data_IF_267178701082
#
_entry.id   IF_267178701082
#
_cell.length_a   1.000
_cell.length_b   1.000
_cell.length_c   1.000
_cell.angle_alpha   90.00
_cell.angle_beta   90.00
_cell.angle_gamma   90.00
#
_symmetry.space_group_name_H-M   'P 1'
#
loop_
_entity.id
_entity.type
_entity.pdbx_description
1 polymer ?
#
# COMPACT_ATOMS: atom_id res chain seq x y z
N UNK A 1 -0.34 -15.34 -22.86
CA UNK A 1 -1.56 -14.23 -22.61
C UNK A 1 -1.23 -13.08 -21.79
N UNK A 2 -2.05 -12.16 -21.48
CA UNK A 2 -1.84 -11.59 -20.41
C UNK A 2 -3.50 -11.02 -19.93
N UNK A 3 -3.42 -10.92 -18.47
CA UNK A 3 -4.34 -10.42 -18.04
C UNK A 3 -4.65 -9.35 -17.24
N UNK A 4 -5.54 -8.31 -17.35
CA UNK A 4 -5.23 -7.25 -16.76
C UNK A 4 -6.53 -6.98 -15.71
N UNK A 5 -6.40 -7.04 -14.57
CA UNK A 5 -7.37 -6.80 -13.56
C UNK A 5 -7.25 -5.39 -12.87
N UNK A 6 -8.16 -4.73 -12.54
CA UNK A 6 -8.29 -3.27 -11.68
C UNK A 6 -8.87 -3.07 -10.44
N UNK A 7 -8.88 -3.85 -9.47
CA UNK A 7 -9.87 -4.02 -8.49
C UNK A 7 -10.05 -2.45 -8.30
N UNK A 8 -11.24 -2.21 -7.50
CA UNK A 8 -11.72 -1.38 -7.08
C UNK A 8 -11.65 -1.18 -5.72
N UNK A 9 -11.40 -0.38 -4.55
CA UNK A 9 -12.03 -0.19 -3.30
C UNK A 9 -12.74 1.02 -3.08
N UNK A 10 -13.95 0.86 -3.00
CA UNK A 10 -15.02 1.86 -2.32
C UNK A 10 -14.57 2.42 -1.42
N UNK A 11 -14.64 3.88 -0.90
CA UNK A 11 -14.64 4.43 -0.03
C UNK A 11 -16.68 4.95 0.67
N UNK A 12 -16.41 5.62 2.05
CA UNK A 12 -17.77 5.98 2.35
C UNK A 12 -19.06 6.82 1.37
N UNK A 13 -18.30 7.47 0.70
CA UNK A 13 -19.03 8.60 -0.39
C UNK A 13 -19.79 7.77 -1.58
N UNK A 14 -18.73 6.40 -2.19
CA UNK A 14 -18.77 5.81 -2.94
C UNK A 14 -20.95 4.92 -3.03
N UNK A 15 -20.79 4.40 -1.77
CA UNK A 15 -22.00 3.64 -1.43
C UNK A 15 -23.26 4.25 -1.96
N UNK A 16 -23.54 6.15 -1.66
CA UNK A 16 -24.94 6.83 -1.86
C UNK A 16 -24.61 6.85 -3.25
N UNK A 17 -22.80 7.65 -3.86
CA UNK A 17 -22.79 7.99 -5.24
C UNK A 17 -23.35 6.76 -6.43
N UNK A 18 -23.38 5.42 -6.10
CA UNK A 18 -22.93 4.23 -7.05
C UNK A 18 -24.03 3.85 -6.57
N UNK A 19 -24.83 3.66 -5.38
CA UNK A 19 -25.96 3.09 -5.01
C UNK A 19 -25.27 1.32 -4.87
N UNK A 20 -24.07 1.17 -4.35
CA UNK A 20 -23.45 -0.25 -3.87
C UNK A 20 -24.40 -1.37 -2.96
N UNK A 21 -24.31 -2.58 -2.91
CA UNK A 21 -25.16 -3.23 -2.54
C UNK A 21 -24.69 -3.65 -1.58
N UNK A 22 -25.36 -4.10 -0.73
CA UNK A 22 -24.45 -4.28 0.48
C UNK A 22 -23.39 -5.69 0.54
N UNK A 23 -23.29 -6.02 -0.15
CA UNK A 23 -21.96 -7.01 -0.18
C UNK A 23 -21.17 -6.76 -0.81
N UNK A 24 -20.96 -5.42 -1.35
CA UNK A 24 -19.75 -4.65 -1.94
C UNK A 24 -19.26 -3.79 -0.72
N UNK A 25 -17.77 -4.32 -0.33
CA UNK A 25 -17.16 -3.97 1.00
C UNK A 25 -16.53 -2.18 0.44
N UNK A 26 -16.14 -1.62 1.55
CA UNK A 26 -15.52 -0.18 1.94
C UNK A 26 -14.80 -0.32 2.60
N UNK A 27 -13.97 1.01 2.56
CA UNK A 27 -12.79 1.21 3.17
C UNK A 27 -13.06 2.44 3.63
N UNK A 28 -12.48 3.00 4.80
CA UNK A 28 -11.83 4.48 5.53
C UNK A 28 -11.66 4.97 4.37
N UNK A 29 -11.77 6.31 3.45
CA UNK A 29 -10.76 7.77 2.60
C UNK A 29 -9.19 7.71 3.00
N UNK A 30 -8.33 7.12 1.91
CA UNK A 30 -6.95 7.09 2.29
C UNK A 30 -6.44 6.28 2.65
N UNK A 31 -7.32 4.93 3.52
CA UNK A 31 -6.49 3.94 4.39
C UNK A 31 -6.33 2.53 3.55
N UNK A 32 -7.64 2.18 2.67
CA UNK A 32 -7.25 1.36 1.73
C UNK A 32 -5.93 1.35 1.09
N UNK A 33 -5.52 2.21 1.21
CA UNK A 33 -4.11 2.01 0.25
C UNK A 33 -2.69 1.74 1.29
N UNK A 34 -3.72 1.43 2.64
CA UNK A 34 -2.80 1.05 3.78
C UNK A 34 -2.80 -0.25 4.19
N UNK A 35 -3.79 -0.78 3.80
CA UNK A 35 -4.18 -2.48 4.37
C UNK A 35 -4.85 -2.65 5.47
N UNK A 36 -5.89 -1.01 5.29
CA UNK A 36 -6.99 -1.22 6.50
C UNK A 36 -7.46 -2.05 6.68
N UNK A 37 -8.54 -2.40 7.32
CA UNK A 37 -9.86 -2.99 7.40
C UNK A 37 -11.20 -2.09 6.83
N UNK A 38 -11.99 -2.98 6.35
CA UNK A 38 -13.21 -2.53 5.65
C UNK A 38 -13.81 -2.12 6.47
N UNK A 39 -14.67 -1.24 6.35
CA UNK A 39 -15.98 -0.81 7.47
C UNK A 39 -17.23 -1.88 7.67
N UNK A 40 -17.74 -1.42 8.63
CA UNK A 40 -19.20 -2.13 8.91
C UNK A 40 -19.90 -0.72 10.14
N UNK A 41 -20.48 -0.43 9.48
CA UNK A 41 -21.12 0.78 10.48
C UNK A 41 -22.93 0.45 10.42
N UNK A 42 -23.36 1.30 11.58
CA UNK A 42 -24.72 1.08 11.44
C UNK A 42 -25.39 1.55 10.42
N UNK A 43 -25.38 2.23 9.96
CA UNK A 43 -25.72 2.98 8.20
C UNK A 43 -26.13 2.28 7.46
N UNK A 44 -24.38 1.80 7.13
CA UNK A 44 -23.86 0.69 6.00
C UNK A 44 -23.38 -0.87 6.28
N UNK A 45 -24.14 -0.96 6.87
CA UNK A 45 -23.35 -2.63 7.58
C UNK A 45 -22.79 -3.65 6.26
N UNK A 46 -22.18 -4.23 6.45
CA UNK A 46 -21.32 -5.59 5.64
C UNK A 46 -21.18 -6.63 6.38
N UNK A 47 -20.97 -7.51 5.42
CA UNK A 47 -21.83 -8.76 6.76
C UNK A 47 -20.28 -9.52 7.24
N UNK A 48 -18.63 -8.72 6.84
CA UNK A 48 -17.70 -8.99 7.62
C UNK A 48 -16.83 -8.06 7.55
N UNK A 49 -15.39 -7.90 7.80
CA UNK A 49 -14.27 -6.78 7.62
C UNK A 49 -13.38 -7.78 6.97
N UNK A 50 -12.21 -6.54 6.31
CA UNK A 50 -11.45 -7.72 5.47
C UNK A 50 -10.25 -6.81 5.25
N UNK A 51 -8.80 -6.59 5.08
CA UNK A 51 -7.70 -5.44 4.84
C UNK A 51 -7.87 -5.58 3.94
N UNK A 52 -7.50 -4.44 2.73
CA UNK A 52 -7.46 -4.40 1.52
C UNK A 52 -6.29 -5.41 1.14
N UNK A 53 -5.16 -5.17 2.00
CA UNK A 53 -4.56 -5.90 1.20
C UNK A 53 -4.89 -7.69 1.63
N UNK A 54 -5.23 -8.29 2.38
CA UNK A 54 -5.71 -9.64 2.27
C UNK A 54 -6.77 -9.56 0.61
N UNK A 55 -7.54 -8.62 0.15
CA UNK A 55 -7.91 -8.83 -1.30
C UNK A 55 -7.27 -9.17 -1.96
N UNK A 56 -5.87 -8.23 -2.09
CA UNK A 56 -4.88 -8.41 -2.92
C UNK A 56 -4.23 -9.89 -2.62
N UNK A 57 -3.95 -10.65 -1.73
CA UNK A 57 -3.52 -11.59 -1.27
C UNK A 57 -4.68 -12.99 -1.89
N UNK A 58 -6.14 -12.69 -2.15
CA UNK A 58 -7.17 -13.31 -2.22
C UNK A 58 -6.58 -13.48 -3.71
N UNK A 59 -6.54 -12.10 -4.83
CA UNK A 59 -6.79 -12.02 -6.14
C UNK A 59 -5.39 -12.76 -6.22
N UNK A 60 -3.77 -13.04 -5.98
CA UNK A 60 -3.00 -13.40 -6.47
C UNK A 60 -2.82 -14.91 -6.15
N UNK A 61 -3.73 -15.62 -4.86
CA UNK A 61 -4.02 -16.92 -4.80
C UNK A 61 -5.10 -17.29 -6.17
N UNK A 62 -6.35 -16.23 -6.72
CA UNK A 62 -7.06 -17.11 -7.42
C UNK A 62 -6.36 -16.88 -8.67
N UNK A 63 -5.39 -16.28 -9.09
CA UNK A 63 -4.79 -15.93 -10.39
C UNK A 63 -3.95 -16.97 -10.61
N UNK A 64 -3.03 -17.48 -9.38
CA UNK A 64 -2.32 -18.72 -9.53
C UNK A 64 -2.96 -19.88 -9.90
N UNK A 65 -4.54 -19.99 -9.07
CA UNK A 65 -5.05 -21.34 -8.76
C UNK A 65 -6.00 -21.55 -10.37
N UNK A 66 -6.30 -20.55 -10.93
CA UNK A 66 -6.85 -20.95 -12.12
C UNK A 66 -6.36 -20.33 -13.25
N UNK A 67 -4.74 -20.11 -13.54
CA UNK A 67 -3.87 -20.20 -14.34
C UNK A 67 -3.10 -20.60 -14.13
N UNK A 68 -2.53 -22.30 -14.17
CA UNK A 68 -1.36 -22.67 -14.09
C UNK A 68 0.15 -22.58 -14.78
N UNK A 69 0.16 -22.28 -15.86
CA UNK A 69 0.97 -21.34 -16.47
C UNK A 69 1.03 -19.66 -16.04
N UNK A 70 1.36 -19.68 -15.19
CA UNK A 70 1.16 -18.23 -14.49
C UNK A 70 2.65 -17.48 -14.40
N UNK A 71 3.39 -16.82 -14.73
CA UNK A 71 4.91 -17.02 -14.67
C UNK A 71 5.35 -15.37 -13.73
N UNK A 72 4.16 -14.77 -14.13
CA UNK A 72 4.59 -13.13 -13.51
C UNK A 72 3.28 -12.75 -13.16
N UNK A 73 3.17 -12.15 -11.94
CA UNK A 73 2.34 -10.75 -11.66
C UNK A 73 2.92 -9.25 -11.17
N UNK A 74 2.30 -8.39 -12.36
CA UNK A 74 2.52 -6.87 -11.30
C UNK A 74 2.04 -6.03 -11.31
N UNK A 75 1.97 -5.91 -10.18
CA UNK A 75 1.50 -4.71 -9.23
C UNK A 75 1.56 -3.44 -9.57
N UNK A 76 0.58 -2.42 -9.82
CA UNK A 76 0.92 -1.29 -10.26
C UNK A 76 -0.14 -0.30 -9.78
N UNK A 77 0.49 0.74 -9.88
CA UNK A 77 -0.50 2.04 -9.06
C UNK A 77 -0.31 2.87 -9.26
N UNK A 78 -1.04 4.49 -9.57
CA UNK A 78 -0.34 5.47 -9.58
C UNK A 78 -1.28 6.57 -8.64
N UNK A 79 -0.14 7.47 -8.21
CA UNK A 79 -0.98 8.07 -7.01
C UNK A 79 -1.36 7.65 -5.72
N UNK A 80 -2.43 7.68 -5.33
CA UNK A 80 -2.55 6.76 -3.98
C UNK A 80 -2.96 4.86 -4.32
N UNK A 81 -3.44 4.55 -5.73
CA UNK A 81 -2.77 3.50 -5.90
C UNK A 81 -1.33 3.18 -5.84
N UNK A 82 -0.05 3.87 -6.26
CA UNK A 82 1.43 3.56 -5.89
C UNK A 82 1.59 3.78 -4.31
N UNK A 83 0.81 4.12 -3.66
CA UNK A 83 0.87 4.30 -1.66
C UNK A 83 0.58 3.00 -1.50
N UNK A 84 -0.66 2.35 -2.01
CA UNK A 84 -1.27 0.76 -1.89
C UNK A 84 0.39 -0.20 -2.29
N UNK A 85 0.68 -0.05 -3.97
CA UNK A 85 1.84 -0.83 -4.05
C UNK A 85 3.39 -1.08 -3.29
N UNK A 86 3.63 0.42 -2.65
CA UNK A 86 4.23 0.62 -2.13
C UNK A 86 4.68 -0.01 -0.73
N UNK A 87 3.25 0.19 -0.20
CA UNK A 87 2.88 -0.50 1.37
C UNK A 87 3.01 -1.82 1.08
N UNK A 88 2.27 -2.36 0.20
CA UNK A 88 2.23 -4.00 0.11
C UNK A 88 3.49 -4.94 -0.39
N UNK A 89 4.49 -4.26 -1.17
CA UNK A 89 5.17 -4.32 -1.59
C UNK A 89 6.55 -5.12 -0.25
N UNK A 90 6.18 -4.49 0.52
CA UNK A 90 6.99 -4.57 1.92
C UNK A 90 6.00 -5.09 2.88
N UNK A 91 4.67 -5.19 2.87
CA UNK A 91 3.93 -5.94 4.22
C UNK A 91 3.00 -7.18 3.77
N UNK A 92 2.71 -6.88 2.53
CA UNK A 92 2.18 -8.24 1.36
C UNK A 92 2.13 -9.43 1.89
N UNK A 93 1.32 -10.35 1.67
CA UNK A 93 1.63 -11.79 2.10
C UNK A 93 1.66 -12.80 1.22
N UNK A 94 0.66 -12.67 0.24
CA UNK A 94 0.43 -13.29 -1.13
C UNK A 94 1.84 -13.71 -1.84
N UNK A 95 2.85 -12.83 -1.98
CA UNK A 95 3.73 -13.59 -2.45
C UNK A 95 4.34 -14.48 -1.70
N UNK A 96 4.56 -14.12 -0.56
CA UNK A 96 5.04 -15.09 0.31
C UNK A 96 4.01 -16.35 0.09
N UNK A 97 3.24 -16.73 0.46
CA UNK A 97 2.02 -17.67 0.23
C UNK A 97 1.78 -18.44 -1.12
N UNK A 98 2.69 -17.80 -2.12
CA UNK A 98 2.52 -18.54 -3.28
C UNK A 98 4.08 -18.61 -3.77
N UNK A 99 5.01 -18.49 -2.56
CA UNK A 99 7.01 -19.18 -3.24
C UNK A 99 7.42 -20.14 -3.48
N UNK A 100 6.16 -21.29 -3.48
CA UNK A 100 6.09 -22.67 -4.19
C UNK A 100 6.14 -22.84 -5.67
N UNK A 101 5.18 -21.39 -6.47
CA UNK A 101 4.73 -21.56 -7.61
C UNK A 101 5.36 -21.46 -8.73
N UNK A 102 6.60 -20.90 -8.39
CA UNK A 102 7.96 -20.02 -9.26
C UNK A 102 7.15 -18.68 -10.22
N UNK A 103 6.36 -17.94 -9.59
CA UNK A 103 5.43 -17.03 -10.12
C UNK A 103 6.96 -15.89 -9.78
N UNK A 104 7.14 -15.21 -10.64
CA UNK A 104 7.79 -13.84 -10.35
C UNK A 104 7.32 -12.89 -10.42
N UNK A 105 7.32 -11.86 -8.95
CA UNK A 105 6.47 -10.83 -8.44
C UNK A 105 7.18 -9.30 -9.02
N UNK A 106 6.83 -8.22 -9.44
CA UNK A 106 7.16 -6.85 -9.92
C UNK A 106 6.48 -6.03 -9.28
N UNK A 107 6.45 -5.16 -8.71
CA UNK A 107 6.10 -3.75 -7.36
C UNK A 107 6.58 -2.82 -8.80
N UNK A 108 5.25 -1.35 -9.60
CA UNK A 108 5.82 -0.73 -10.06
C UNK A 108 4.91 0.55 -9.57
N UNK A 109 5.13 1.02 -8.23
CA UNK A 109 4.68 2.26 -8.21
C UNK A 109 5.07 3.62 -9.03
N UNK A 110 4.02 4.32 -9.39
CA UNK A 110 3.95 5.60 -10.21
C UNK A 110 3.27 6.63 -9.45
N UNK A 111 4.44 7.73 -9.55
CA UNK A 111 4.18 9.07 -9.07
C UNK A 111 3.65 9.45 -7.24
N UNK A 112 4.63 8.41 -6.56
CA UNK A 112 4.13 7.82 -4.95
C UNK A 112 3.67 8.99 -3.96
N UNK A 113 2.78 9.82 -3.59
CA UNK A 113 2.81 11.04 -2.90
C UNK A 113 3.55 10.64 -1.62
N UNK A 114 3.46 9.34 -0.51
CA UNK A 114 4.28 8.85 0.36
C UNK A 114 4.56 7.85 -0.02
N UNK A 115 5.46 7.37 1.07
CA UNK A 115 5.79 6.45 1.27
C UNK A 115 6.08 5.74 2.48
N UNK A 116 6.00 4.67 2.62
CA UNK A 116 6.41 3.70 4.04
C UNK A 116 8.09 3.55 4.40
N UNK A 117 8.72 4.19 5.31
CA UNK A 117 9.70 4.50 5.86
C UNK A 117 10.50 3.49 6.84
N UNK A 118 11.43 2.98 7.02
CA UNK A 118 11.83 1.77 7.45
C UNK A 118 12.47 2.27 9.07
N UNK A 119 12.92 3.32 9.06
CA UNK A 119 13.72 3.95 9.87
C UNK A 119 12.85 5.42 10.04
N UNK A 120 13.88 6.16 11.45
CA UNK A 120 13.25 7.96 11.61
C UNK A 120 13.97 8.28 10.73
N UNK A 121 15.02 8.07 10.11
CA UNK A 121 15.47 9.08 8.86
C UNK A 121 14.57 9.30 7.89
N UNK A 122 14.74 10.83 7.53
CA UNK A 122 13.84 12.02 6.91
C UNK A 122 14.87 12.76 5.92
N UNK A 123 14.48 12.76 4.72
CA UNK A 123 15.40 13.92 3.76
C UNK A 123 14.44 15.31 4.59
N UNK A 124 15.97 15.71 5.05
CA UNK A 124 15.19 17.42 5.69
C UNK A 124 15.75 18.58 5.00
N UNK A 125 16.53 18.15 4.22
CA UNK A 125 17.20 19.61 2.71
C UNK A 125 17.12 18.42 1.54
N UNK A 126 16.61 19.04 0.74
CA UNK A 126 16.45 18.43 -0.71
C UNK A 126 17.56 18.91 -1.71
N UNK A 127 17.91 19.44 -1.26
CA UNK A 127 19.20 20.60 -1.91
C UNK A 127 20.63 20.07 -1.37
N UNK A 128 20.38 19.33 -0.39
CA UNK A 128 21.88 18.99 0.09
C UNK A 128 21.93 17.26 0.43
N UNK A 129 20.72 16.78 0.60
CA UNK A 129 20.45 15.45 0.40
C UNK A 129 20.94 14.97 1.51
N UNK A 130 20.58 15.76 2.54
CA UNK A 130 20.78 15.58 4.31
C UNK A 130 19.32 14.90 4.78
N UNK A 131 19.97 13.34 5.38
CA UNK A 131 19.00 12.35 6.51
C UNK A 131 19.49 12.73 7.32
N UNK A 132 18.58 12.50 8.25
CA UNK A 132 18.44 13.01 9.94
C UNK A 132 17.46 12.41 10.47
N UNK A 133 17.37 11.97 11.38
CA UNK A 133 16.11 12.04 12.59
C UNK A 133 15.02 13.61 11.97
N UNK A 134 13.70 12.79 12.11
CA UNK A 134 12.97 13.90 11.42
C UNK A 134 12.68 15.09 13.08
N UNK A 135 12.15 16.14 12.48
CA UNK A 135 12.49 16.96 13.33
C UNK A 135 11.11 16.85 14.43
N UNK A 136 12.10 17.43 16.04
CA UNK A 136 11.12 17.19 16.76
C UNK A 136 9.55 18.13 16.30
N UNK A 137 8.62 17.47 16.76
CA UNK A 137 6.87 17.94 16.42
C UNK A 137 6.54 17.58 15.24
N UNK A 138 7.20 16.46 14.04
CA UNK A 138 6.50 15.74 13.65
C UNK A 138 6.01 14.34 13.84
N UNK A 139 5.33 14.36 14.73
CA UNK A 139 4.85 13.04 15.49
C UNK A 139 4.39 11.70 14.64
N UNK A 140 3.59 12.55 13.64
CA UNK A 140 3.06 11.28 12.88
C UNK A 140 3.56 10.48 11.71
N UNK A 141 5.24 11.07 11.47
CA UNK A 141 6.54 10.95 10.41
C UNK A 141 6.74 9.23 10.86
N UNK A 142 7.15 8.77 11.76
CA UNK A 142 7.04 7.49 12.23
C UNK A 142 5.70 6.67 12.55
N UNK A 143 4.37 7.12 12.53
CA UNK A 143 3.24 6.26 12.71
C UNK A 143 3.06 5.87 11.43
N UNK A 144 2.55 4.42 11.72
CA UNK A 144 2.05 3.92 10.06
C UNK A 144 1.12 4.50 9.89
N UNK A 145 0.84 4.84 8.30
CA UNK A 145 1.34 4.30 7.39
C UNK A 145 2.63 4.92 6.62
N UNK A 146 3.07 5.84 7.40
CA UNK A 146 4.53 7.21 6.86
C UNK A 146 5.75 6.15 7.51
N UNK A 147 5.31 5.30 9.42
CA UNK A 147 6.43 4.75 9.56
C UNK A 147 6.32 3.20 10.08
N UNK A 148 6.85 2.87 10.61
CA UNK A 148 6.65 1.22 11.43
C UNK A 148 5.90 1.30 12.63
N UNK A 149 5.97 2.34 13.54
CA UNK A 149 5.31 2.48 14.62
C UNK A 149 3.48 2.29 14.50
N UNK A 150 3.24 1.65 15.47
CA UNK A 150 1.63 1.40 15.77
C UNK A 150 1.04 0.84 13.99
N UNK A 151 1.72 0.03 13.87
CA UNK A 151 1.01 -1.18 12.42
C UNK A 151 0.29 -1.00 12.78
N UNK A 152 -1.43 -1.24 11.63
CA UNK A 152 -2.50 -1.59 11.48
C UNK A 152 -2.44 -3.20 11.81
N UNK A 153 -3.66 -3.99 12.02
CA UNK A 153 -3.77 -5.34 12.12
C UNK A 153 -3.11 -6.57 11.15
N UNK A 154 -3.17 -5.78 9.78
CA UNK A 154 -2.46 -6.63 8.59
C UNK A 154 -0.80 -6.38 8.84
N UNK A 155 -0.48 -5.12 9.11
CA UNK A 155 1.05 -5.05 9.21
C UNK A 155 1.36 -5.69 10.10
N UNK A 156 0.65 -5.58 11.05
CA UNK A 156 1.56 -6.58 12.73
C UNK A 156 1.21 -8.21 12.51
N UNK A 157 0.63 -8.69 12.22
CA UNK A 157 0.36 -10.09 11.85
C UNK A 157 1.34 -10.24 10.69
N UNK A 158 2.07 -9.59 9.63
CA UNK A 158 3.07 -9.70 9.09
C UNK A 158 4.14 -9.37 10.18
N UNK A 159 4.32 -8.32 10.93
CA UNK A 159 5.71 -7.93 11.47
C UNK A 159 6.33 -7.30 10.80
N UNK A 160 7.52 -6.49 12.04
CA UNK A 160 8.48 -5.21 11.49
C UNK A 160 9.57 -6.48 10.24
N UNK A 161 10.06 -7.35 10.96
CA UNK A 161 11.27 -7.89 10.58
C UNK A 161 10.98 -8.03 9.58
N UNK A 162 9.58 -8.93 9.19
CA UNK A 162 9.39 -9.54 7.39
C UNK A 162 9.30 -8.42 6.83
N UNK A 163 8.52 -7.74 6.95
CA UNK A 163 8.43 -5.87 6.37
C UNK A 163 9.43 -5.57 5.63
N UNK A 164 10.35 -5.08 6.40
CA UNK A 164 11.55 -4.63 6.72
C UNK A 164 12.46 -5.78 5.23
N UNK A 165 12.58 -7.19 5.53
CA UNK A 165 13.38 -8.38 4.65
C UNK A 165 12.13 -8.04 3.34
N UNK A 166 11.30 -8.20 3.42
CA UNK A 166 10.00 -8.36 1.81
C UNK A 166 10.94 -7.03 1.47
N UNK A 167 10.63 -5.75 2.21
CA UNK A 167 11.18 -4.79 1.41
C UNK A 167 12.53 -4.74 0.35
N UNK A 168 13.88 -5.07 1.19
CA UNK A 168 15.10 -5.24 0.78
C UNK A 168 14.88 -6.34 -0.33
N UNK A 169 14.15 -7.55 -0.66
CA UNK A 169 13.91 -8.38 -1.88
C UNK A 169 12.98 -8.29 -3.13
N UNK A 170 12.18 -7.28 -2.14
CA UNK A 170 11.01 -6.42 -3.23
C UNK A 170 11.63 -6.36 -4.72
N UNK A 171 11.36 -7.23 -5.73
CA UNK A 171 11.32 -6.28 -6.95
C UNK A 171 10.47 -5.23 -7.25
N UNK A 172 10.78 -4.15 -7.34
CA UNK A 172 10.41 -2.76 -7.47
C UNK A 172 11.19 -2.12 -8.55
N UNK A 173 10.26 -1.07 -9.16
CA UNK A 173 10.90 0.09 -10.23
C UNK A 173 9.86 1.33 -9.67
N UNK A 174 10.35 2.40 -9.34
CA UNK A 174 9.61 3.36 -9.42
C UNK A 174 9.66 4.05 -10.73
N UNK A 175 8.33 4.29 -10.47
CA UNK A 175 8.31 5.84 -11.77
C UNK A 175 7.68 7.09 -11.34
N UNK A 176 8.17 8.06 -11.85
CA UNK A 176 8.72 9.38 -11.68
C UNK A 176 8.24 10.21 -12.23
N UNK A 177 7.44 10.74 -12.43
CA UNK A 177 7.37 11.99 -13.64
C UNK A 177 8.31 13.20 -13.53
N UNK A 178 8.60 13.35 -14.63
CA UNK A 178 9.75 14.57 -14.86
C UNK A 178 9.13 15.70 -13.83
N UNK A 179 7.65 16.28 -13.76
CA UNK A 179 7.12 17.58 -13.77
C UNK A 179 6.64 17.11 -12.00
N UNK A 180 6.97 15.92 -11.67
CA UNK A 180 6.32 15.72 -10.32
C UNK A 180 6.73 16.15 -9.13
N UNK A 181 6.82 17.45 -8.66
CA UNK A 181 7.77 18.19 -7.77
C UNK A 181 7.25 18.06 -6.13
N UNK A 182 5.74 17.27 -6.02
CA UNK A 182 5.39 17.05 -4.36
C UNK A 182 4.88 18.29 -3.97
N UNK A 183 5.06 19.31 -4.47
CA UNK A 183 4.59 20.41 -4.15
C UNK A 183 3.84 20.89 -2.30
N UNK A 184 4.73 19.97 -1.24
CA UNK A 184 4.00 20.23 -0.07
C UNK A 184 5.27 20.96 0.22
N UNK A 185 4.34 22.31 1.46
CA UNK A 185 4.65 23.12 1.84
C UNK A 185 4.91 23.41 3.09
N UNK A 186 4.24 22.16 3.92
CA UNK A 186 4.27 22.18 5.35
C UNK A 186 5.22 21.01 5.42
N UNK A 187 6.29 21.33 6.25
CA UNK A 187 7.82 20.22 7.15
C UNK A 187 7.35 18.80 7.26
N UNK A 188 5.93 18.65 7.74
CA UNK A 188 6.09 17.28 8.06
C UNK A 188 5.15 16.21 7.35
N UNK A 189 4.56 17.43 6.33
CA UNK A 189 3.99 16.43 4.95
C UNK A 189 4.99 16.12 4.16
N UNK A 190 5.93 16.94 4.02
CA UNK A 190 7.06 16.57 3.16
C UNK A 190 8.23 15.71 3.41
N UNK A 191 8.35 15.44 5.19
CA UNK A 191 8.87 14.41 5.84
C UNK A 191 8.13 12.87 5.01
N UNK A 192 7.22 12.72 4.87
CA UNK A 192 6.38 11.35 4.47
C UNK A 192 6.31 11.25 3.14
N UNK A 193 6.61 12.26 2.34
CA UNK A 193 7.10 12.34 0.86
C UNK A 193 8.38 11.80 0.62
N UNK A 194 8.26 11.40 -0.87
CA UNK A 194 10.06 10.57 -1.32
C UNK A 194 10.55 11.64 -2.49
#
# INVERSE_FOLDING_TARGET
>A
STILLAPTYPIQDDISQYNLEDDILYWPDGDWNAGDLSRNTQSNPRPFRISSFSTLDTIYHRLAENNPGLEKIVLTGHSAGSQMVVRYAAGGRGQEALSGNNIEFVYVPVNTPSFLYYDGNRVLDETTEVFDFGPTGCTSANQYKYGLDNLNQYMEETGETNIIDHFKLANTTYLIGQYDFGGQTNTCARMVQG
#
